data_IF_330725237721
#
_entry.id   IF_330725237721
#
_cell.length_a   1.000
_cell.length_b   1.000
_cell.length_c   1.000
_cell.angle_alpha   90.00
_cell.angle_beta   90.00
_cell.angle_gamma   90.00
#
_symmetry.space_group_name_H-M   'P 1'
#
loop_
_entity.id
_entity.type
_entity.pdbx_description
1 polymer ?
#
# COMPACT_ATOMS: atom_id res chain seq x y z
N UNK A 1 71.66 36.99 23.28
CA UNK A 1 71.33 36.57 22.07
C UNK A 1 69.75 36.45 21.46
N UNK A 2 69.80 36.75 20.19
CA UNK A 2 68.42 37.95 19.80
C UNK A 2 67.39 37.44 19.74
N UNK A 3 66.17 37.26 19.88
CA UNK A 3 64.82 37.51 19.41
C UNK A 3 64.88 37.47 17.71
N UNK A 4 65.10 38.06 17.44
CA UNK A 4 64.65 38.69 15.93
C UNK A 4 65.23 37.13 14.84
N UNK A 5 66.59 37.01 15.24
CA UNK A 5 67.29 35.63 14.80
C UNK A 5 66.67 34.58 14.74
N UNK A 6 66.35 33.89 15.50
CA UNK A 6 65.35 32.85 15.71
C UNK A 6 64.26 32.97 15.01
N UNK A 7 63.28 34.06 15.08
CA UNK A 7 61.74 34.43 14.68
C UNK A 7 62.40 34.35 12.50
N UNK A 8 63.43 34.85 12.24
CA UNK A 8 63.45 34.66 10.74
C UNK A 8 63.71 33.04 9.88
N UNK A 9 64.64 32.84 11.47
CA UNK A 9 65.26 30.95 10.66
C UNK A 9 63.61 29.86 11.22
N UNK A 10 62.77 30.35 11.98
CA UNK A 10 61.94 29.75 11.85
C UNK A 10 61.09 29.70 10.73
N UNK A 11 60.60 31.00 10.44
CA UNK A 11 59.72 31.31 9.23
C UNK A 11 60.73 30.73 7.61
N UNK A 12 61.82 30.94 8.03
CA UNK A 12 62.66 30.39 6.68
C UNK A 12 62.42 28.53 6.64
N UNK A 13 62.28 27.79 7.65
CA UNK A 13 62.59 26.75 7.56
C UNK A 13 60.63 26.40 7.62
N UNK A 14 59.88 26.95 7.78
CA UNK A 14 58.10 26.74 7.63
C UNK A 14 58.21 26.97 6.28
N UNK A 15 58.46 27.90 5.02
CA UNK A 15 58.41 28.20 4.06
C UNK A 15 58.87 27.16 3.21
N UNK A 16 60.44 27.07 3.36
CA UNK A 16 60.81 25.62 2.81
C UNK A 16 59.93 24.41 3.22
N UNK A 17 59.35 24.01 4.32
CA UNK A 17 58.87 22.88 4.16
C UNK A 17 57.46 23.17 3.74
N UNK A 18 57.03 24.24 3.47
CA UNK A 18 55.67 24.16 2.73
C UNK A 18 55.78 24.28 1.37
N UNK A 19 56.86 24.57 0.58
CA UNK A 19 57.59 24.45 -0.55
C UNK A 19 57.60 22.98 -0.61
N UNK A 20 58.28 22.52 -0.33
CA UNK A 20 58.64 20.64 -0.30
C UNK A 20 57.04 19.80 -0.29
N UNK A 21 56.34 20.60 0.61
CA UNK A 21 55.04 19.54 0.98
C UNK A 21 53.77 20.30 -0.09
N UNK A 22 54.33 21.07 -0.94
CA UNK A 22 53.33 21.49 -2.24
C UNK A 22 53.44 20.81 -3.59
N UNK A 23 55.24 20.50 -3.63
CA UNK A 23 55.50 19.81 -4.83
C UNK A 23 55.80 18.62 -4.92
N UNK A 24 55.44 18.14 -3.54
CA UNK A 24 55.24 16.73 -3.13
C UNK A 24 53.75 16.28 -3.83
N UNK A 25 53.04 17.35 -2.92
CA UNK A 25 51.91 17.22 -3.04
C UNK A 25 50.83 17.07 -5.12
N UNK A 26 51.75 17.62 -5.76
CA UNK A 26 50.92 17.84 -7.07
C UNK A 26 52.28 16.72 -7.93
N UNK A 27 52.70 16.06 -7.79
CA UNK A 27 53.79 15.11 -7.98
C UNK A 27 52.71 13.91 -7.91
N UNK A 28 52.60 13.68 -6.62
CA UNK A 28 51.29 12.59 -6.69
C UNK A 28 50.42 12.65 -6.76
N UNK A 29 49.41 13.63 -7.05
CA UNK A 29 48.20 13.99 -7.70
C UNK A 29 48.53 14.04 -8.99
N UNK A 30 49.59 14.02 -9.75
CA UNK A 30 49.65 13.96 -11.22
C UNK A 30 50.06 12.34 -11.57
N UNK A 31 50.48 11.72 -10.52
CA UNK A 31 50.77 10.09 -10.57
C UNK A 31 49.49 9.40 -10.32
N UNK A 32 48.39 10.01 -9.79
CA UNK A 32 47.52 8.92 -9.21
C UNK A 32 46.29 9.33 -10.58
N UNK A 33 46.39 10.66 -11.10
CA UNK A 33 45.43 10.96 -12.15
C UNK A 33 46.24 10.14 -13.64
N UNK A 34 47.62 10.09 -13.94
CA UNK A 34 47.51 9.26 -14.71
C UNK A 34 47.61 7.78 -14.80
N UNK A 35 47.22 7.17 -13.14
CA UNK A 35 47.34 5.82 -13.07
C UNK A 35 45.77 6.07 -12.92
N UNK A 36 44.84 6.44 -12.81
CA UNK A 36 43.18 6.72 -13.22
C UNK A 36 42.62 6.49 -14.74
N UNK A 37 43.77 7.22 -15.41
CA UNK A 37 43.48 7.53 -16.80
C UNK A 37 44.03 5.52 -17.35
N UNK A 38 45.18 5.22 -17.06
CA UNK A 38 45.85 4.01 -17.27
C UNK A 38 44.47 3.18 -16.71
N UNK A 39 44.01 3.04 -15.64
CA UNK A 39 43.19 2.22 -15.05
C UNK A 39 41.76 1.86 -16.14
N UNK A 40 41.17 3.40 -15.93
CA UNK A 40 40.12 3.75 -17.11
C UNK A 40 40.45 3.15 -18.32
N UNK A 41 41.43 3.31 -19.21
CA UNK A 41 41.48 2.61 -20.75
C UNK A 41 41.87 0.59 -20.55
N UNK A 42 42.57 0.54 -19.46
CA UNK A 42 42.44 -0.68 -19.47
C UNK A 42 41.18 -1.61 -18.75
N UNK A 43 40.35 -1.24 -18.30
CA UNK A 43 38.75 -1.41 -17.85
C UNK A 43 37.85 -1.10 -19.36
N UNK A 44 37.96 0.00 -19.89
CA UNK A 44 37.18 0.01 -21.42
C UNK A 44 37.75 -1.16 -22.32
N UNK A 45 39.00 -1.33 -22.18
CA UNK A 45 39.48 -2.69 -23.19
C UNK A 45 39.55 -3.50 -22.99
N UNK A 46 39.15 -4.19 -21.61
CA UNK A 46 38.65 -5.85 -21.03
C UNK A 46 37.16 -5.57 -21.01
N UNK A 47 36.21 -4.13 -21.17
CA UNK A 47 35.09 -4.71 -21.70
C UNK A 47 34.74 -4.87 -23.03
N UNK A 48 35.31 -4.13 -24.11
CA UNK A 48 35.27 -4.45 -25.18
C UNK A 48 35.66 -5.64 -25.61
N UNK A 49 36.76 -6.54 -24.95
CA UNK A 49 36.93 -8.10 -24.88
C UNK A 49 35.99 -9.13 -24.63
N UNK A 50 35.39 -8.40 -23.52
CA UNK A 50 34.38 -9.47 -22.70
C UNK A 50 33.01 -9.30 -24.45
N UNK A 51 32.90 -8.04 -24.54
CA UNK A 51 31.85 -7.90 -25.51
C UNK A 51 32.21 -8.75 -26.77
N UNK A 52 33.81 -8.96 -27.25
CA UNK A 52 33.83 -9.68 -28.67
C UNK A 52 33.53 -11.06 -27.98
N UNK A 53 34.38 -11.09 -26.87
CA UNK A 53 33.68 -12.90 -26.19
C UNK A 53 32.35 -13.47 -26.54
N UNK A 54 31.96 -12.31 -25.75
CA UNK A 54 30.25 -12.72 -26.00
C UNK A 54 29.45 -12.78 -27.09
N UNK A 55 29.77 -11.88 -28.13
CA UNK A 55 29.41 -11.84 -29.44
C UNK A 55 30.10 -13.13 -30.44
N UNK A 56 31.36 -13.90 -30.10
CA UNK A 56 31.84 -15.07 -30.54
C UNK A 56 31.30 -16.16 -29.68
N UNK A 57 30.85 -16.41 -28.45
CA UNK A 57 30.28 -17.46 -28.35
C UNK A 57 29.18 -17.40 -28.41
N UNK A 58 27.83 -16.52 -28.53
CA UNK A 58 26.84 -16.61 -29.62
C UNK A 58 26.83 -17.15 -30.44
N UNK A 59 27.44 -16.54 -31.76
CA UNK A 59 28.15 -16.88 -33.09
C UNK A 59 28.28 -18.30 -32.68
N UNK A 60 28.85 -19.07 -31.99
CA UNK A 60 29.34 -20.44 -32.09
C UNK A 60 27.97 -21.22 -31.54
N UNK A 61 27.37 -20.54 -30.91
CA UNK A 61 25.88 -21.08 -30.36
C UNK A 61 25.00 -21.05 -31.23
N UNK A 62 24.97 -20.19 -31.87
CA UNK A 62 24.00 -20.26 -33.05
C UNK A 62 24.64 -21.03 -34.01
N UNK A 63 26.15 -20.76 -34.58
CA UNK A 63 26.17 -22.35 -35.79
C UNK A 63 26.00 -23.72 -34.97
N UNK A 64 26.50 -24.01 -33.85
CA UNK A 64 26.37 -25.42 -33.22
C UNK A 64 24.57 -25.85 -33.26
N UNK A 65 23.60 -24.62 -33.66
CA UNK A 65 22.59 -24.78 -32.99
C UNK A 65 21.60 -25.10 -34.67
N UNK A 66 22.27 -24.30 -35.77
CA UNK A 66 22.01 -24.34 -37.09
C UNK A 66 22.40 -25.68 -37.74
N UNK A 67 23.84 -26.58 -37.07
CA UNK A 67 23.98 -27.71 -37.53
C UNK A 67 23.21 -28.70 -36.56
N UNK A 68 23.13 -28.37 -35.75
CA UNK A 68 22.58 -29.20 -34.45
C UNK A 68 20.79 -29.45 -35.18
N UNK A 69 20.08 -28.42 -35.80
CA UNK A 69 18.64 -28.93 -36.22
C UNK A 69 18.69 -29.54 -37.17
N UNK A 70 19.45 -29.65 -38.04
CA UNK A 70 19.96 -30.76 -39.16
C UNK A 70 19.75 -32.30 -38.26
N UNK A 71 20.34 -32.44 -37.27
CA UNK A 71 20.08 -33.76 -37.12
C UNK A 71 18.56 -34.25 -36.76
N UNK A 72 18.23 -35.85 -36.55
CA UNK A 72 17.26 -36.33 -35.92
C UNK A 72 16.65 -35.54 -34.78
N UNK A 73 17.41 -35.52 -33.98
CA UNK A 73 17.14 -34.94 -32.30
C UNK A 73 16.47 -33.45 -32.75
N UNK A 74 17.48 -32.96 -33.71
CA UNK A 74 17.09 -31.43 -33.88
C UNK A 74 15.96 -31.18 -34.47
N UNK A 75 15.11 -31.87 -35.72
CA UNK A 75 14.41 -32.14 -36.01
C UNK A 75 13.14 -32.35 -35.53
N UNK A 76 13.52 -33.83 -34.65
CA UNK A 76 12.23 -34.19 -33.54
C UNK A 76 11.99 -33.03 -32.54
N UNK A 77 12.98 -32.09 -32.11
CA UNK A 77 12.24 -31.28 -31.08
C UNK A 77 12.59 -29.75 -32.28
N UNK A 78 11.85 -29.92 -33.31
CA UNK A 78 11.43 -28.44 -34.08
C UNK A 78 9.94 -28.70 -34.35
N UNK A 79 9.80 -30.29 -34.39
CA UNK A 79 8.40 -30.60 -34.82
C UNK A 79 7.74 -30.77 -33.04
N UNK A 80 8.67 -30.84 -32.22
CA UNK A 80 7.61 -31.18 -30.85
C UNK A 80 7.10 -29.49 -30.47
N UNK A 81 8.36 -28.70 -30.72
CA UNK A 81 8.31 -26.92 -30.45
C UNK A 81 7.12 -26.30 -31.12
N UNK A 82 6.56 -26.74 -32.77
CA UNK A 82 5.48 -26.29 -33.11
C UNK A 82 4.48 -27.22 -32.49
N UNK A 83 4.09 -28.08 -32.06
CA UNK A 83 3.46 -28.94 -31.32
C UNK A 83 2.74 -28.10 -30.12
N UNK A 84 3.80 -27.92 -29.57
CA UNK A 84 4.48 -27.46 -28.10
C UNK A 84 3.71 -25.84 -28.09
N UNK A 85 3.77 -25.05 -28.74
CA UNK A 85 3.32 -23.37 -29.04
C UNK A 85 1.98 -23.89 -29.87
N UNK A 86 1.43 -24.92 -30.33
CA UNK A 86 0.00 -24.95 -30.65
C UNK A 86 -0.79 -25.72 -29.42
N UNK A 87 -0.41 -26.58 -28.73
CA UNK A 87 -1.03 -27.26 -27.34
C UNK A 87 -1.28 -25.92 -26.31
N UNK A 88 -0.11 -24.97 -26.12
CA UNK A 88 -0.03 -24.22 -25.32
C UNK A 88 -1.04 -22.74 -25.80
N UNK A 89 -1.34 -22.78 -27.07
CA UNK A 89 -2.50 -21.88 -27.16
C UNK A 89 -3.89 -22.43 -27.51
N UNK A 90 -3.79 -23.66 -27.70
CA UNK A 90 -5.24 -24.42 -27.42
C UNK A 90 -5.69 -24.40 -25.77
N UNK A 91 -4.63 -24.59 -24.62
CA UNK A 91 -4.91 -24.74 -23.61
C UNK A 91 -5.45 -23.13 -23.17
N UNK A 92 -4.27 -21.97 -23.31
CA UNK A 92 -4.95 -20.60 -23.11
C UNK A 92 -6.14 -20.42 -23.88
N UNK A 93 -6.52 -20.75 -24.98
CA UNK A 93 -7.74 -20.84 -25.50
C UNK A 93 -9.18 -21.26 -24.26
N UNK A 94 -8.72 -22.73 -23.97
CA UNK A 94 -9.44 -23.24 -22.87
C UNK A 94 -9.39 -22.53 -21.61
N UNK A 95 -8.95 -21.75 -21.14
CA UNK A 95 -9.17 -21.04 -19.97
C UNK A 95 -9.68 -19.39 -20.63
N UNK A 96 -9.76 -18.84 -21.52
CA UNK A 96 -10.25 -18.09 -22.09
C UNK A 96 -11.87 -18.29 -21.91
N UNK A 97 -12.13 -19.37 -22.59
CA UNK A 97 -13.79 -19.93 -22.55
C UNK A 97 -14.37 -20.04 -21.16
N UNK A 98 -13.05 -20.80 -20.14
CA UNK A 98 -13.65 -21.32 -19.36
C UNK A 98 -14.03 -19.93 -17.94
N UNK A 99 -12.98 -19.08 -18.48
CA UNK A 99 -13.21 -17.70 -17.81
C UNK A 99 -14.67 -17.44 -18.14
N UNK A 100 -15.02 -16.78 -19.73
CA UNK A 100 -15.92 -16.45 -20.02
C UNK A 100 -17.51 -17.60 -19.70
N UNK A 101 -17.26 -18.48 -19.43
CA UNK A 101 -18.46 -18.97 -18.88
C UNK A 101 -19.16 -19.12 -17.49
N UNK A 102 -17.37 -19.30 -16.89
CA UNK A 102 -17.98 -18.40 -15.53
C UNK A 102 -18.62 -16.72 -15.54
N UNK A 103 -17.97 -16.02 -16.32
CA UNK A 103 -18.42 -14.57 -16.17
C UNK A 103 -20.11 -15.06 -16.64
N UNK A 104 -20.41 -15.45 -17.55
CA UNK A 104 -21.73 -15.62 -17.95
C UNK A 104 -22.39 -16.07 -17.11
N UNK A 105 -22.26 -17.10 -15.99
CA UNK A 105 -22.89 -17.23 -14.89
C UNK A 105 -23.00 -16.19 -14.10
N UNK A 106 -22.05 -15.51 -13.60
CA UNK A 106 -21.83 -14.77 -12.90
C UNK A 106 -22.73 -13.46 -13.72
N UNK A 107 -22.85 -12.61 -14.19
CA UNK A 107 -23.31 -11.84 -14.89
C UNK A 107 -24.75 -12.11 -14.91
N UNK A 108 -25.47 -13.67 -15.29
CA UNK A 108 -26.83 -13.83 -15.04
C UNK A 108 -27.39 -14.02 -13.67
N UNK A 109 -26.68 -14.89 -12.70
CA UNK A 109 -26.51 -14.41 -11.32
C UNK A 109 -27.17 -13.17 -11.00
N UNK A 110 -26.14 -12.46 -11.12
CA UNK A 110 -26.47 -10.55 -10.84
C UNK A 110 -27.67 -10.14 -11.25
N UNK A 111 -27.69 -10.26 -12.86
CA UNK A 111 -29.30 -9.85 -13.32
C UNK A 111 -30.49 -10.24 -12.61
N UNK A 112 -30.20 -11.74 -12.05
CA UNK A 112 -31.58 -12.25 -11.23
C UNK A 112 -32.00 -11.60 -9.60
N UNK A 113 -30.87 -11.01 -9.23
CA UNK A 113 -30.91 -10.39 -7.71
C UNK A 113 -31.66 -8.88 -8.10
N UNK A 114 -32.98 -9.41 -6.73
CA UNK A 114 -33.66 -7.78 -6.71
C UNK A 114 -32.64 -6.82 -6.53
N UNK A 115 -33.35 -5.21 -7.14
CA UNK A 115 -32.21 -4.32 -7.34
C UNK A 115 -31.97 -3.73 -4.97
N UNK A 116 -33.09 -4.24 -4.65
CA UNK A 116 -33.12 -3.53 -3.12
C UNK A 116 -31.90 -4.52 -2.54
N UNK A 117 -32.03 -5.72 -2.77
CA UNK A 117 -31.03 -6.11 -1.81
C UNK A 117 -29.10 -5.71 -2.63
N UNK A 118 -28.82 -5.85 -3.88
CA UNK A 118 -28.12 -5.40 -4.50
C UNK A 118 -27.75 -3.66 -3.41
N UNK A 119 -28.86 -3.28 -3.45
CA UNK A 119 -28.61 -1.87 -2.78
C UNK A 119 -27.91 -2.00 -1.05
N UNK A 120 -28.81 -3.01 -0.65
CA UNK A 120 -28.12 -3.31 0.94
C UNK A 120 -27.13 -3.69 1.02
N UNK A 121 -26.49 -4.55 0.02
CA UNK A 121 -25.21 -5.43 0.14
C UNK A 121 -24.27 -4.46 -0.31
N UNK A 122 -24.30 -3.21 -0.96
CA UNK A 122 -23.13 -2.44 -1.26
C UNK A 122 -23.65 -1.21 -0.22
N UNK A 123 -24.64 -1.05 0.53
CA UNK A 123 -24.61 -0.09 1.07
C UNK A 123 -23.95 -0.27 2.88
N UNK A 124 -24.01 -1.77 2.98
CA UNK A 124 -23.57 -2.85 4.20
C UNK A 124 -22.40 -2.00 4.78
N UNK A 125 -20.95 -2.36 4.09
CA UNK A 125 -19.59 -1.72 4.83
C UNK A 125 -20.11 -0.50 5.03
N UNK A 126 -20.42 0.57 4.62
CA UNK A 126 -20.72 2.15 4.49
C UNK A 126 -21.61 2.37 6.04
N UNK A 127 -22.47 1.36 6.17
CA UNK A 127 -23.33 1.16 7.71
C UNK A 127 -22.93 0.27 8.57
N UNK A 128 -21.28 -0.21 8.36
CA UNK A 128 -20.67 -1.25 9.12
C UNK A 128 -19.77 0.21 9.85
N UNK A 129 -18.73 0.75 8.93
CA UNK A 129 -17.68 1.76 9.00
C UNK A 129 -17.88 3.04 9.49
N UNK A 130 -19.27 3.44 8.96
CA UNK A 130 -19.65 5.26 9.43
C UNK A 130 -18.75 6.03 9.98
N UNK A 131 -17.59 6.35 8.49
CA UNK A 131 -17.23 7.52 8.74
C UNK A 131 -17.19 8.37 8.89
N UNK A 132 -18.49 8.91 8.62
CA UNK A 132 -19.25 10.55 9.02
C UNK A 132 -19.25 10.74 10.52
N UNK A 133 -19.88 9.62 11.06
CA UNK A 133 -20.00 9.49 12.37
C UNK A 133 -18.56 9.39 13.39
N UNK A 134 -17.53 9.08 12.68
CA UNK A 134 -15.95 9.21 13.40
C UNK A 134 -15.33 10.59 13.35
N UNK A 135 -15.76 10.62 11.78
CA UNK A 135 -15.25 12.19 11.62
C UNK A 135 -15.57 13.48 12.77
N UNK A 136 -17.10 12.98 12.73
CA UNK A 136 -18.12 14.39 13.51
C UNK A 136 -17.68 13.80 15.14
N UNK A 137 -17.53 12.74 15.46
CA UNK A 137 -17.17 12.71 17.15
C UNK A 137 -15.58 12.94 17.56
N UNK A 138 -14.29 13.16 16.06
CA UNK A 138 -13.03 13.21 16.30
C UNK A 138 -13.20 14.82 16.68
N UNK A 139 -14.23 15.44 15.55
CA UNK A 139 -14.27 16.86 15.36
C UNK A 139 -14.98 17.58 16.67
N UNK A 140 -15.99 16.44 17.47
CA UNK A 140 -16.38 17.13 18.52
C UNK A 140 -15.38 17.01 19.89
N UNK A 141 -14.57 16.16 19.82
CA UNK A 141 -13.27 15.61 20.83
C UNK A 141 -12.59 17.07 20.83
N UNK A 142 -11.99 17.70 19.51
CA UNK A 142 -10.94 18.39 18.91
C UNK A 142 -11.31 19.59 19.86
N UNK A 143 -12.66 20.23 19.54
CA UNK A 143 -13.31 21.55 19.29
C UNK A 143 -13.67 21.63 21.31
N UNK A 144 -14.00 20.34 22.01
CA UNK A 144 -14.32 20.22 23.28
C UNK A 144 -12.62 20.24 24.19
N UNK A 145 -11.58 20.05 23.33
CA UNK A 145 -10.77 19.94 24.05
C UNK A 145 -9.65 21.44 23.45
N UNK A 146 -10.41 22.30 22.58
CA UNK A 146 -9.68 23.69 22.28
C UNK A 146 -10.76 24.52 23.43
N UNK A 147 -11.69 23.96 23.36
CA UNK A 147 -12.86 25.24 24.63
C UNK A 147 -11.83 25.00 26.13
N UNK A 148 -11.75 23.58 26.23
CA UNK A 148 -10.89 22.86 27.67
C UNK A 148 -9.15 23.28 27.63
N UNK A 149 -8.91 23.99 26.70
CA UNK A 149 -7.75 24.49 26.78
C UNK A 149 -7.96 26.09 27.15
N UNK A 150 -8.78 26.58 26.49
CA UNK A 150 -9.38 27.77 27.19
C UNK A 150 -10.31 28.18 28.24
N UNK A 151 -10.83 27.54 28.72
CA UNK A 151 -10.87 27.70 30.60
C UNK A 151 -9.97 26.91 31.47
N UNK A 152 -8.63 25.93 30.56
CA UNK A 152 -7.63 25.98 31.76
C UNK A 152 -6.74 27.34 31.76
N UNK A 153 -6.70 28.24 30.39
CA UNK A 153 -5.93 29.28 30.25
C UNK A 153 -6.85 30.46 31.30
N UNK A 154 -8.19 30.61 31.16
CA UNK A 154 -8.65 31.77 32.32
C UNK A 154 -8.19 31.41 33.80
N UNK A 155 -8.67 30.01 33.78
CA UNK A 155 -8.79 29.68 35.66
C UNK A 155 -6.68 29.83 35.82
N UNK A 156 -5.87 29.56 34.85
CA UNK A 156 -4.53 30.51 35.06
C UNK A 156 -4.53 31.30 35.17
N UNK A 157 -4.72 32.19 34.32
CA UNK A 157 -4.76 33.58 34.06
C UNK A 157 -5.71 34.60 35.30
N UNK A 158 -6.40 33.86 35.76
CA UNK A 158 -7.30 34.42 37.10
C UNK A 158 -6.55 33.76 38.12
N UNK A 159 -5.89 32.62 38.19
CA UNK A 159 -4.84 32.73 39.11
C UNK A 159 -3.73 33.70 39.30
N UNK A 160 -3.10 34.10 38.28
CA UNK A 160 -2.34 34.71 38.16
C UNK A 160 -2.29 36.12 38.54
N UNK A 161 -4.10 36.60 38.19
CA UNK A 161 -4.03 38.01 38.06
C UNK A 161 -4.71 38.18 39.76
N UNK A 162 -5.37 37.26 40.29
CA UNK A 162 -5.63 37.19 41.89
C UNK A 162 -4.16 37.47 42.45
N UNK A 163 -3.34 36.32 42.04
CA UNK A 163 -1.62 36.24 42.86
C UNK A 163 -0.96 38.07 42.88
N UNK A 164 -1.58 38.81 41.65
CA UNK A 164 -0.73 40.17 41.00
C UNK A 164 -1.23 41.18 41.97
N UNK A 165 -2.57 40.96 42.30
CA UNK A 165 -3.62 42.36 43.09
C UNK A 165 -3.17 41.78 44.22
N UNK A 166 -2.25 41.21 44.82
CA UNK A 166 -2.05 40.76 46.27
C UNK A 166 -1.37 41.82 46.60
N UNK A 167 -0.72 43.29 45.65
CA UNK A 167 0.08 44.12 46.29
C UNK A 167 -0.95 45.47 46.04
N UNK A 168 -1.88 45.61 47.03
CA UNK A 168 -3.01 46.76 47.53
C UNK A 168 -3.93 47.38 46.97
N UNK A 169 -4.24 46.76 46.40
CA UNK A 169 -5.40 47.20 45.81
C UNK A 169 -6.73 46.70 46.60
N UNK A 170 -7.90 47.47 47.26
CA UNK A 170 -9.01 47.24 47.48
C UNK A 170 -10.37 46.11 46.79
N UNK A 171 -10.53 44.91 47.29
CA UNK A 171 -10.94 43.92 46.89
C UNK A 171 -12.87 44.44 46.77
N UNK A 172 -13.35 43.36 46.01
CA UNK A 172 -14.54 43.34 45.78
C UNK A 172 -15.17 43.38 47.16
N UNK A 173 -15.05 42.03 47.70
CA UNK A 173 -15.39 41.96 49.56
C UNK A 173 -15.19 42.86 50.12
N UNK A 174 -14.06 42.99 50.30
CA UNK A 174 -13.56 44.54 51.25
C UNK A 174 -14.30 46.14 50.72
N UNK A 175 -14.96 46.07 49.63
CA UNK A 175 -15.43 47.17 49.03
C UNK A 175 -16.78 47.01 49.74
N UNK A 176 -17.62 46.33 49.29
CA UNK A 176 -19.01 45.70 49.67
C UNK A 176 -19.03 45.79 51.67
N UNK A 177 -18.05 45.65 52.11
CA UNK A 177 -17.82 45.53 53.59
C UNK A 177 -17.18 46.82 54.26
N UNK A 178 -16.74 48.18 53.12
CA UNK A 178 -16.99 49.31 53.79
C UNK A 178 -18.00 50.12 53.47
N UNK A 179 -18.90 49.58 52.65
CA UNK A 179 -19.99 50.29 52.06
C UNK A 179 -21.07 49.97 53.37
N UNK A 180 -20.69 49.23 54.46
CA UNK A 180 -21.75 48.71 55.66
C UNK A 180 -21.22 50.07 56.84
N UNK A 181 -20.19 50.81 56.59
CA UNK A 181 -19.53 51.74 57.70
C UNK A 181 -20.32 53.60 57.48
N UNK A 182 -21.09 54.06 58.30
CA UNK A 182 -22.13 54.96 58.29
C UNK A 182 -21.53 55.96 57.81
N UNK A 183 -19.89 56.09 57.75
CA UNK A 183 -18.87 57.23 57.31
C UNK A 183 -18.41 57.56 55.86
N UNK A 184 -18.78 56.51 55.06
CA UNK A 184 -18.16 56.66 53.54
C UNK A 184 -18.40 57.04 52.54
N UNK A 185 -18.09 57.96 51.90
CA UNK A 185 -18.84 58.16 50.46
C UNK A 185 -18.81 57.68 49.26
N UNK A 186 -18.58 56.11 49.63
CA UNK A 186 -18.73 54.88 48.44
C UNK A 186 -20.10 55.06 48.28
N UNK A 187 -20.67 54.83 46.83
CA UNK A 187 -21.46 54.59 46.64
C UNK A 187 -22.08 52.57 46.10
N UNK A 188 -22.87 52.34 46.39
CA UNK A 188 -22.82 50.65 45.68
C UNK A 188 -22.43 50.36 44.41
N UNK A 189 -22.87 52.01 43.26
CA UNK A 189 -21.82 51.70 42.26
C UNK A 189 -20.49 51.95 41.97
N UNK A 190 -19.93 52.47 43.24
CA UNK A 190 -18.50 52.40 42.75
C UNK A 190 -17.75 50.73 42.87
N UNK A 191 -18.22 50.01 43.72
CA UNK A 191 -18.12 48.53 43.95
C UNK A 191 -18.39 47.70 42.65
N UNK A 192 -19.73 47.89 42.06
CA UNK A 192 -20.46 47.36 41.07
C UNK A 192 -19.42 47.10 39.67
N UNK A 193 -18.68 48.58 39.47
CA UNK A 193 -17.25 48.75 38.99
C UNK A 193 -15.89 47.77 38.91
N UNK A 194 -15.84 47.82 39.99
CA UNK A 194 -14.66 46.15 40.37
C UNK A 194 -15.05 44.91 40.57
N UNK A 195 -16.35 44.61 40.67
CA UNK A 195 -17.31 43.32 40.39
C UNK A 195 -16.16 42.42 39.07
N UNK A 196 -15.80 41.78 39.91
CA UNK A 196 -14.99 40.79 38.69
C UNK A 196 -16.13 40.45 38.01
N UNK A 197 -15.93 40.36 36.54
CA UNK A 197 -17.03 39.28 35.33
C UNK A 197 -16.56 38.17 35.70
N UNK A 198 -17.31 37.19 35.71
CA UNK A 198 -17.43 35.52 35.91
C UNK A 198 -17.29 35.12 34.67
N UNK A 199 -15.82 34.97 33.69
CA UNK A 199 -16.20 34.29 32.50
C UNK A 199 -15.90 32.73 32.53
N UNK A 200 -15.64 32.30 33.84
CA UNK A 200 -15.30 31.07 33.96
C UNK A 200 -16.28 30.14 34.03
N UNK A 201 -17.57 30.68 34.23
CA UNK A 201 -19.23 29.87 34.51
C UNK A 201 -19.27 30.17 32.92
N UNK A 202 -19.91 30.66 31.79
CA UNK A 202 -19.87 30.94 30.71
C UNK A 202 -18.71 29.90 30.31
N UNK A 203 -17.58 30.06 30.54
CA UNK A 203 -16.80 28.83 29.37
C UNK A 203 -16.85 27.44 29.69
N UNK A 204 -17.12 27.06 31.32
CA UNK A 204 -17.40 25.73 31.76
C UNK A 204 -18.83 25.21 31.21
N UNK A 205 -19.76 26.17 31.03
CA UNK A 205 -21.25 25.80 30.40
C UNK A 205 -20.60 24.91 28.69
N UNK A 206 -20.27 25.64 28.15
CA UNK A 206 -19.84 24.97 26.96
C UNK A 206 -18.70 24.05 27.08
N UNK A 207 -18.10 24.23 27.39
CA UNK A 207 -16.87 23.13 27.50
C UNK A 207 -17.84 21.93 28.18
N UNK A 208 -19.13 21.45 28.97
CA UNK A 208 -19.91 20.60 29.31
C UNK A 208 -20.60 20.27 28.03
N UNK A 209 -21.44 21.24 27.26
CA UNK A 209 -22.40 20.82 26.30
C UNK A 209 -21.42 20.05 25.39
N UNK A 210 -20.73 20.76 24.95
CA UNK A 210 -19.82 20.11 23.63
C UNK A 210 -18.91 19.13 23.73
N UNK A 211 -18.59 18.47 25.20
CA UNK A 211 -17.87 17.09 25.68
C UNK A 211 -19.44 15.79 25.56
N UNK A 212 -20.53 16.35 26.31
CA UNK A 212 -22.20 15.74 26.18
C UNK A 212 -22.29 15.24 24.56
N UNK A 213 -22.30 16.05 23.72
CA UNK A 213 -22.08 15.80 22.15
C UNK A 213 -21.12 15.07 21.98
N UNK A 214 -19.75 15.37 22.12
CA UNK A 214 -18.72 14.40 21.83
C UNK A 214 -18.89 12.82 22.04
N UNK A 215 -19.65 12.59 23.58
CA UNK A 215 -19.61 11.50 24.44
C UNK A 215 -20.80 10.75 23.85
N UNK A 216 -22.16 11.69 22.73
CA UNK A 216 -23.58 11.25 22.67
C UNK A 216 -23.22 10.25 20.95
N UNK A 217 -22.13 11.10 20.38
CA UNK A 217 -21.63 10.38 18.79
C UNK A 217 -21.01 9.25 18.91
N UNK A 218 -20.42 9.29 20.32
CA UNK A 218 -19.65 8.03 20.32
C UNK A 218 -20.69 6.95 21.00
N UNK A 219 -21.44 6.96 21.99
CA UNK A 219 -22.47 5.58 22.06
C UNK A 219 -23.27 6.07 20.88
N UNK A 220 -23.94 7.01 20.29
CA UNK A 220 -24.60 6.97 19.22
C UNK A 220 -24.02 5.58 17.95
N UNK A 221 -22.83 5.83 17.66
CA UNK A 221 -21.87 5.16 17.02
C UNK A 221 -21.58 3.88 17.60
N UNK A 222 -21.48 3.41 18.87
CA UNK A 222 -21.63 1.94 18.76
C UNK A 222 -22.97 1.06 18.72
N UNK A 223 -23.36 1.83 19.43
CA UNK A 223 -25.35 1.48 18.86
C UNK A 223 -25.50 1.36 17.69
N UNK A 224 -25.51 2.16 16.92
CA UNK A 224 -25.50 2.07 15.03
C UNK A 224 -24.90 1.10 14.88
N UNK A 225 -23.18 0.72 15.09
CA UNK A 225 -22.47 -0.05 14.67
C UNK A 225 -22.59 -1.78 15.14
N UNK A 226 -23.01 -1.59 16.52
CA UNK A 226 -23.55 -3.37 16.72
C UNK A 226 -24.76 -3.61 16.44
N UNK A 227 -26.11 -3.04 16.13
CA UNK A 227 -27.02 -3.04 15.13
C UNK A 227 -26.71 -3.39 13.50
N UNK A 228 -26.00 -3.03 13.03
CA UNK A 228 -25.38 -3.09 11.64
C UNK A 228 -24.54 -4.51 11.59
N UNK A 229 -24.07 -4.98 12.54
CA UNK A 229 -22.79 -5.65 12.79
C UNK A 229 -23.68 -7.22 12.88
N UNK A 230 -24.94 -6.94 14.17
CA UNK A 230 -25.85 -7.79 14.31
C UNK A 230 -27.30 -8.31 13.56
N UNK A 231 -27.39 -7.23 12.20
CA UNK A 231 -28.66 -7.45 11.33
C UNK A 231 -27.65 -8.33 10.45
N UNK A 232 -29.01 -10.14 10.53
CA UNK A 232 -29.09 -11.13 9.68
C UNK A 232 -29.13 -11.38 8.54
N UNK A 233 -29.58 -10.12 8.24
CA UNK A 233 -30.49 -9.77 6.40
C UNK A 233 -29.62 -10.05 5.47
N UNK A 234 -28.18 -9.38 5.44
CA UNK A 234 -26.97 -9.70 4.24
C UNK A 234 -26.28 -10.82 4.73
N UNK A 235 -26.14 -11.25 5.65
CA UNK A 235 -25.85 -12.97 5.71
C UNK A 235 -26.74 -13.65 5.56
N UNK A 236 -28.08 -13.70 5.52
CA UNK A 236 -29.36 -14.77 5.28
C UNK A 236 -29.30 -14.70 3.60
N UNK A 237 -29.43 -13.34 3.13
CA UNK A 237 -29.02 -13.57 1.78
C UNK A 237 -27.90 -13.63 0.83
N UNK A 238 -27.17 -13.43 1.29
CA UNK A 238 -25.50 -14.28 1.18
C UNK A 238 -25.38 -16.09 1.17
N UNK A 239 -26.59 -16.53 2.19
CA UNK A 239 -26.34 -17.63 2.43
C UNK A 239 -27.54 -18.27 1.11
N UNK A 240 -28.25 -17.59 0.85
CA UNK A 240 -29.49 -18.15 0.04
C UNK A 240 -29.21 -18.01 -1.38
N UNK A 241 -28.11 -16.88 -1.97
CA UNK A 241 -27.61 -16.73 -3.02
C UNK A 241 -26.39 -17.74 -3.09
N UNK A 242 -25.74 -18.40 -2.36
CA UNK A 242 -25.06 -19.25 -2.21
C UNK A 242 -25.52 -20.74 -2.32
N UNK A 243 -26.59 -20.65 -1.81
CA UNK A 243 -27.68 -22.30 -1.35
C UNK A 243 -28.55 -22.37 -3.28
N UNK A 244 -28.95 -21.30 -3.99
CA UNK A 244 -29.21 -21.08 -5.13
C UNK A 244 -28.26 -21.97 -6.03
N UNK A 245 -27.35 -20.99 -6.49
CA UNK A 245 -26.28 -20.45 -7.60
C UNK A 245 -24.97 -21.34 -6.95
N UNK A 246 -24.59 -21.78 -5.82
CA UNK A 246 -22.99 -22.69 -5.25
C UNK A 246 -21.94 -21.46 -5.29
N UNK A 247 -22.32 -20.12 -5.34
CA UNK A 247 -21.13 -19.12 -4.84
C UNK A 247 -22.23 -17.89 -4.78
N UNK A 248 -21.41 -16.54 -4.19
CA UNK A 248 -22.13 -15.72 -4.11
C UNK A 248 -21.90 -14.34 -4.84
N UNK A 249 -22.59 -14.40 -5.90
CA UNK A 249 -22.76 -13.43 -7.32
C UNK A 249 -21.87 -11.90 -6.91
N UNK A 250 -23.03 -11.35 -5.59
CA UNK A 250 -22.30 -10.15 -5.23
C UNK A 250 -20.79 -10.18 -4.77
N UNK A 251 -20.48 -11.37 -3.71
CA UNK A 251 -18.78 -11.22 -3.72
C UNK A 251 -17.89 -11.85 -3.95
N UNK A 252 -17.94 -12.21 -5.60
CA UNK A 252 -17.16 -12.45 -6.56
C UNK A 252 -16.18 -11.26 -6.99
N UNK A 253 -15.04 -11.42 -6.94
CA UNK A 253 -13.90 -10.75 -7.31
C UNK A 253 -13.83 -10.86 -9.23
N UNK A 254 -13.53 -9.20 -10.07
CA UNK A 254 -13.26 -9.24 -11.42
C UNK A 254 -12.17 -10.60 -11.48
N UNK A 255 -12.73 -11.57 -12.68
CA UNK A 255 -11.90 -12.89 -13.09
C UNK A 255 -12.24 -14.01 -11.89
N UNK A 256 -13.16 -14.00 -11.09
CA UNK A 256 -13.10 -15.17 -10.53
C UNK A 256 -13.70 -16.49 -11.08
N UNK A 257 -13.10 -17.25 -10.97
CA UNK A 257 -13.34 -18.85 -11.27
C UNK A 257 -13.64 -19.76 -10.06
N UNK A 258 -14.52 -20.31 -10.20
CA UNK A 258 -14.97 -20.99 -8.45
C UNK A 258 -13.72 -22.29 -8.43
N UNK A 259 -13.81 -23.01 -9.56
CA UNK A 259 -12.50 -24.36 -9.56
C UNK A 259 -11.78 -23.96 -11.12
N UNK A 260 -10.78 -24.80 -11.16
CA UNK A 260 -10.01 -24.55 -12.56
C UNK A 260 -10.48 -25.88 -13.60
N UNK A 261 -10.54 -25.56 -14.52
CA UNK A 261 -11.22 -26.63 -15.20
C UNK A 261 -9.94 -27.96 -16.31
N UNK A 262 -9.15 -27.93 -15.33
CA UNK A 262 -8.73 -29.37 -15.48
C UNK A 262 -8.40 -30.32 -13.67
N UNK A 263 -8.81 -31.38 -14.53
CA UNK A 263 -8.88 -32.36 -13.15
C UNK A 263 -7.50 -32.73 -12.28
N UNK A 264 -6.40 -32.20 -12.70
CA UNK A 264 -5.23 -31.98 -12.43
C UNK A 264 -3.96 -30.89 -11.54
N UNK A 265 -4.03 -30.30 -10.70
CA UNK A 265 -3.07 -29.23 -10.37
C UNK A 265 -1.86 -28.45 -10.83
N UNK A 266 -1.37 -29.38 -11.26
CA UNK A 266 0.11 -29.20 -12.02
C UNK A 266 -0.57 -28.83 -13.28
N UNK A 267 -1.56 -28.66 -13.98
CA UNK A 267 -1.87 -28.19 -15.29
C UNK A 267 -1.53 -26.85 -15.63
N UNK A 268 -1.97 -25.73 -14.22
CA UNK A 268 -1.61 -24.24 -14.33
C UNK A 268 -0.89 -23.64 -15.08
N UNK A 269 0.62 -24.25 -15.02
CA UNK A 269 1.91 -23.54 -15.43
C UNK A 269 2.31 -24.10 -16.37
N UNK A 270 1.18 -25.51 -16.77
CA UNK A 270 2.36 -26.33 -18.44
C UNK A 270 2.19 -25.42 -19.80
N UNK A 271 0.96 -24.76 -20.05
CA UNK A 271 1.41 -23.77 -20.91
C UNK A 271 2.40 -22.93 -20.81
N UNK A 272 2.27 -22.68 -20.03
CA UNK A 272 3.62 -21.60 -19.68
C UNK A 272 4.83 -21.63 -19.76
N UNK A 273 4.90 -22.77 -19.52
CA UNK A 273 6.36 -23.95 -19.63
C UNK A 273 6.31 -24.49 -20.81
N UNK A 274 5.46 -24.74 -21.25
CA UNK A 274 5.51 -24.93 -22.73
C UNK A 274 5.85 -24.23 -23.80
N UNK A 275 5.14 -22.71 -23.56
CA UNK A 275 5.26 -21.37 -24.05
C UNK A 275 7.02 -21.11 -23.88
N UNK A 276 7.29 -20.68 -22.61
CA UNK A 276 8.62 -20.78 -22.19
C UNK A 276 9.88 -21.20 -23.30
N UNK A 277 9.78 -22.54 -22.58
CA UNK A 277 10.51 -23.21 -23.70
C UNK A 277 10.59 -23.35 -25.03
N UNK A 278 9.39 -23.26 -25.85
CA UNK A 278 9.36 -22.91 -27.66
C UNK A 278 9.99 -21.30 -27.46
N UNK A 279 10.11 -20.28 -26.81
CA UNK A 279 10.84 -19.03 -27.26
C UNK A 279 11.72 -19.05 -26.37
N UNK A 280 12.28 -19.63 -25.88
CA UNK A 280 13.74 -19.43 -25.22
C UNK A 280 14.81 -20.68 -25.72
N UNK A 281 13.82 -21.25 -26.49
CA UNK A 281 15.23 -22.42 -26.32
C UNK A 281 15.21 -23.29 -25.21
N UNK A 282 16.01 -24.53 -25.42
CA UNK A 282 16.57 -25.30 -24.34
C UNK A 282 18.20 -24.90 -24.21
N UNK A 283 18.54 -24.73 -22.80
CA UNK A 283 19.88 -24.52 -21.85
C UNK A 283 20.75 -25.33 -22.54
N UNK A 284 20.39 -26.64 -23.06
CA UNK A 284 21.31 -27.80 -23.67
C UNK A 284 20.37 -28.32 -24.86
N UNK A 285 21.19 -28.87 -26.25
CA UNK A 285 20.35 -29.53 -27.13
C UNK A 285 19.67 -30.82 -26.56
N UNK A 286 18.71 -30.80 -26.37
CA UNK A 286 17.89 -32.30 -26.12
C UNK A 286 17.94 -33.44 -26.90
N UNK A 287 17.90 -34.44 -26.34
CA UNK A 287 17.82 -35.72 -27.15
C UNK A 287 16.01 -35.98 -27.28
N UNK A 288 15.99 -36.69 -28.56
CA UNK A 288 14.54 -36.85 -28.43
C UNK A 288 13.86 -37.51 -27.58
N UNK A 289 14.36 -38.52 -26.90
CA UNK A 289 13.98 -39.45 -25.34
C UNK A 289 13.82 -38.32 -24.50
N UNK A 290 14.54 -36.66 -24.65
CA UNK A 290 14.50 -35.67 -23.24
C UNK A 290 13.19 -35.22 -23.80
N UNK A 291 11.97 -35.08 -24.40
CA UNK A 291 11.66 -34.47 -25.16
C UNK A 291 10.56 -34.17 -24.17
N UNK A 292 9.55 -33.63 -23.47
CA UNK A 292 8.38 -33.79 -22.47
C UNK A 292 7.14 -34.26 -23.81
N UNK A 293 6.81 -35.37 -23.11
CA UNK A 293 5.33 -35.50 -23.54
C UNK A 293 4.36 -34.35 -23.63
N UNK A 294 3.81 -34.07 -25.01
CA UNK A 294 2.96 -32.93 -25.24
C UNK A 294 1.28 -33.77 -24.81
N UNK A 295 0.82 -33.21 -24.13
CA UNK A 295 -0.55 -33.96 -23.31
C UNK A 295 -1.19 -32.84 -23.29
N UNK A 296 -2.93 -32.49 -23.83
CA UNK A 296 -4.04 -32.02 -23.26
C UNK A 296 -4.27 -32.22 -22.18
N UNK A 297 -4.46 -31.16 -20.76
CA UNK A 297 -4.36 -31.54 -19.62
C UNK A 297 -6.27 -32.03 -20.05
N UNK A 298 -6.88 -32.84 -19.03
CA UNK A 298 -8.15 -33.29 -18.96
C UNK A 298 -8.92 -32.60 -18.24
N UNK A 299 -9.89 -32.67 -19.16
CA UNK A 299 -10.82 -31.28 -18.54
C UNK A 299 -11.71 -32.55 -17.02
N UNK A 300 -11.70 -31.78 -16.16
CA UNK A 300 -12.90 -32.24 -15.14
C UNK A 300 -14.33 -32.90 -15.64
N UNK A 301 -14.85 -33.22 -14.75
CA UNK A 301 -16.02 -33.95 -15.04
C UNK A 301 -17.19 -33.15 -15.29
N UNK A 302 -17.92 -32.65 -15.32
CA UNK A 302 -19.33 -31.84 -15.16
C UNK A 302 -19.82 -32.78 -14.37
N UNK A 303 -20.36 -31.93 -13.73
CA UNK A 303 -21.25 -32.74 -12.13
C UNK A 303 -22.35 -31.59 -12.24
N UNK A 304 -23.87 -32.26 -11.78
CA UNK A 304 -24.91 -31.98 -11.09
C UNK A 304 -24.66 -30.64 -10.65
N UNK A 305 -24.22 -30.47 -9.34
CA UNK A 305 -23.66 -29.09 -8.82
C UNK A 305 -23.08 -27.92 -9.49
N UNK A 306 -22.92 -28.00 -10.36
CA UNK A 306 -21.78 -26.86 -11.11
C UNK A 306 -23.26 -25.94 -12.42
N UNK A 307 -22.99 -24.90 -12.34
CA UNK A 307 -23.94 -23.98 -13.49
C UNK A 307 -23.79 -24.74 -14.54
N UNK A 308 -25.19 -24.96 -15.23
CA UNK A 308 -25.52 -25.31 -16.66
C UNK A 308 -24.00 -24.42 -17.47
N UNK A 309 -24.15 -23.54 -18.27
CA UNK A 309 -22.94 -23.12 -19.02
C UNK A 309 -21.58 -23.26 -18.28
N UNK A 310 -21.27 -24.05 -17.03
CA UNK A 310 -19.94 -23.73 -16.56
C UNK A 310 -19.62 -25.93 -17.42
N UNK A 311 -20.86 -26.36 -17.26
CA UNK A 311 -20.96 -27.92 -17.79
C UNK A 311 -21.04 -27.67 -18.99
N UNK A 312 -21.67 -26.90 -19.75
CA UNK A 312 -21.40 -27.04 -21.41
C UNK A 312 -20.33 -26.61 -21.58
N UNK A 313 -19.33 -25.76 -20.95
CA UNK A 313 -17.84 -25.42 -21.37
C UNK A 313 -17.14 -26.66 -21.50
N UNK A 314 -17.25 -27.30 -20.06
CA UNK A 314 -16.56 -29.00 -19.56
C UNK A 314 -17.03 -29.75 -20.41
N UNK A 315 -18.39 -30.39 -21.16
CA UNK A 315 -18.83 -31.05 -21.98
C UNK A 315 -17.84 -31.00 -23.28
N UNK A 316 -17.90 -29.51 -23.74
CA UNK A 316 -17.04 -29.57 -25.38
C UNK A 316 -15.72 -29.42 -24.88
N UNK A 317 -15.07 -29.09 -23.69
CA UNK A 317 -13.72 -29.54 -24.11
C UNK A 317 -13.31 -31.31 -23.91
N UNK A 318 -14.51 -32.15 -23.55
CA UNK A 318 -14.25 -33.23 -23.74
C UNK A 318 -14.12 -33.42 -24.84
N UNK A 319 -15.53 -33.38 -25.47
CA UNK A 319 -15.51 -33.74 -26.81
C UNK A 319 -14.43 -33.57 -28.08
N UNK A 320 -14.22 -32.09 -27.55
CA UNK A 320 -12.61 -31.58 -28.53
C UNK A 320 -11.47 -32.58 -28.30
N UNK A 321 -11.56 -33.28 -27.48
CA UNK A 321 -10.60 -34.29 -27.39
C UNK A 321 -10.60 -35.55 -28.11
N UNK A 322 -11.43 -36.25 -28.21
CA UNK A 322 -12.09 -37.15 -29.35
C UNK A 322 -11.88 -36.68 -30.71
#
# INVERSE_FOLDING_TARGET
MNYYQAKINSLRNIEANTQSTSTAAWMTAGFQAATADQTRRAAAAQEEQLALQQKMAQQTRNHQFAMWRQTPDGIAYLQWRDRGIHLAQSIRNRDSDWRQGWARVIGRAQAEIPQDEIRRFVNHPARVRQVRLKVMSILGFVVAGLAGIGLLFNLLMGKIAASIDAGGALTYDECLELLKDPGTIMTPGNCEAIKPDDPVGASMAWFVILFVIAVGLVILRTVKRHAARTDPTVPNEAQARVGRWGFDPLAVFPGYVGFTWYARQKDDEYADQLMWLALNGPERLPMQSELIRLEMPLAAQPHESHPVEVNEVLSRFHQERS
#
